data_IF_187642745998
#
_entry.id   IF_187642745998
#
_cell.length_a   1.000
_cell.length_b   1.000
_cell.length_c   1.000
_cell.angle_alpha   90.00
_cell.angle_beta   90.00
_cell.angle_gamma   90.00
#
_symmetry.space_group_name_H-M   'P 1'
#
loop_
_entity.id
_entity.type
_entity.pdbx_description
1 polymer ?
#
# COMPACT_ATOMS: atom_id res chain seq x y z
N UNK A 1 24.74 15.20 48.67
CA UNK A 1 23.92 13.59 49.28
C UNK A 1 22.75 13.60 50.19
N UNK A 2 21.48 13.48 49.59
CA UNK A 2 20.93 12.70 48.95
C UNK A 2 20.48 11.43 50.23
N UNK A 3 19.22 11.04 50.58
CA UNK A 3 18.44 10.21 50.68
C UNK A 3 17.26 10.55 51.25
N UNK A 4 15.93 10.69 50.75
CA UNK A 4 14.84 9.30 50.41
C UNK A 4 14.38 9.05 51.77
N UNK A 5 12.85 9.69 51.16
CA UNK A 5 11.77 8.65 51.38
C UNK A 5 11.72 7.66 52.70
N UNK A 6 10.49 7.47 53.69
CA UNK A 6 9.80 6.61 53.84
C UNK A 6 8.33 7.03 54.08
N UNK A 7 7.72 7.42 53.14
CA UNK A 7 6.16 7.49 53.31
C UNK A 7 5.21 5.88 53.55
N UNK A 8 4.80 5.57 54.05
CA UNK A 8 4.19 4.26 54.22
C UNK A 8 2.70 4.51 53.79
N UNK A 9 2.41 3.11 52.56
CA UNK A 9 1.40 3.38 52.03
C UNK A 9 0.51 2.22 52.22
N UNK A 10 -0.16 2.20 53.71
CA UNK A 10 -0.90 1.18 53.73
C UNK A 10 -1.88 2.42 54.62
N UNK A 11 -2.95 2.53 54.19
CA UNK A 11 -4.37 1.86 54.13
C UNK A 11 -5.20 2.61 53.82
N UNK A 12 -6.24 2.13 52.54
CA UNK A 12 -7.41 2.76 52.30
C UNK A 12 -7.85 1.64 50.66
N UNK A 13 -8.06 0.40 51.76
CA UNK A 13 -9.31 -0.42 51.29
C UNK A 13 -10.51 -0.20 51.05
N UNK A 14 -11.06 0.89 50.31
CA UNK A 14 -12.69 1.20 50.75
C UNK A 14 -13.15 0.05 49.82
N UNK A 15 -13.66 -1.07 50.05
CA UNK A 15 -14.15 -2.18 49.54
C UNK A 15 -15.40 -1.47 48.47
N UNK A 16 -15.34 -1.73 47.05
CA UNK A 16 -16.01 -0.84 46.27
C UNK A 16 -17.11 -1.86 45.79
N UNK A 17 -18.24 -1.88 45.91
CA UNK A 17 -19.62 -2.21 45.72
C UNK A 17 -19.97 -1.64 44.62
N UNK A 18 -19.24 -2.62 43.40
CA UNK A 18 -19.79 -2.09 42.29
C UNK A 18 -21.09 -2.46 40.86
N UNK A 19 -21.85 -1.23 41.74
CA UNK A 19 -23.77 -1.69 41.10
C UNK A 19 -24.25 -1.50 40.11
N UNK A 20 -22.79 -1.39 39.13
CA UNK A 20 -23.38 -1.33 37.84
C UNK A 20 -23.42 -2.74 37.05
N UNK A 21 -24.38 -3.03 36.16
CA UNK A 21 -24.15 -4.18 35.28
C UNK A 21 -23.49 -3.92 33.81
N UNK A 22 -23.55 -2.66 33.46
CA UNK A 22 -22.70 -2.45 32.35
C UNK A 22 -22.16 -0.95 32.13
N UNK A 23 -21.10 -0.88 31.45
CA UNK A 23 -20.30 -0.30 30.99
C UNK A 23 -20.67 0.68 30.86
N UNK A 24 -20.78 2.66 31.23
CA UNK A 24 -21.64 3.57 30.82
C UNK A 24 -21.29 4.19 29.43
N UNK A 25 -20.32 4.12 28.95
CA UNK A 25 -19.42 4.33 28.16
C UNK A 25 -19.44 3.07 26.76
N UNK A 26 -19.01 1.92 26.79
CA UNK A 26 -19.19 1.08 25.75
C UNK A 26 -20.64 0.01 25.97
N UNK A 27 -21.14 0.22 26.45
CA UNK A 27 -22.65 -0.90 26.65
C UNK A 27 -22.33 -2.31 27.18
N UNK A 28 -21.00 -2.53 27.77
CA UNK A 28 -20.54 -3.62 27.65
C UNK A 28 -21.38 -4.82 29.29
N UNK A 29 -21.49 -5.64 28.99
CA UNK A 29 -21.45 -5.98 30.46
C UNK A 29 -20.34 -6.09 31.43
N UNK A 30 -20.45 -5.82 32.42
CA UNK A 30 -19.38 -5.74 33.53
C UNK A 30 -19.15 -7.32 33.98
N UNK A 31 -18.33 -7.73 34.21
CA UNK A 31 -17.95 -9.25 35.04
C UNK A 31 -18.35 -8.37 36.58
N UNK A 32 -18.91 -9.71 37.67
CA UNK A 32 -19.34 -9.72 38.46
C UNK A 32 -18.10 -9.79 39.53
N UNK A 33 -17.50 -8.81 40.07
CA UNK A 33 -15.87 -8.61 40.42
C UNK A 33 -16.10 -7.98 41.58
N UNK A 34 -15.56 -7.64 42.60
CA UNK A 34 -15.45 -7.06 43.66
C UNK A 34 -14.31 -6.00 43.36
N UNK A 35 -14.42 -4.64 43.66
CA UNK A 35 -13.12 -3.74 43.46
C UNK A 35 -12.82 -3.64 41.72
N UNK A 36 -13.77 -3.63 40.52
CA UNK A 36 -13.74 -3.09 39.54
C UNK A 36 -13.12 -2.06 38.69
N UNK A 37 -11.95 -1.31 38.90
CA UNK A 37 -11.60 0.02 38.83
C UNK A 37 -11.66 0.68 37.89
N UNK A 38 -11.35 0.00 36.09
CA UNK A 38 -11.66 0.13 34.81
C UNK A 38 -13.04 -0.80 34.29
N UNK A 39 -13.59 -0.63 32.93
CA UNK A 39 -13.53 -1.56 32.25
C UNK A 39 -12.70 -2.08 31.28
N UNK A 40 -12.94 -3.65 31.48
CA UNK A 40 -12.04 -4.57 30.52
C UNK A 40 -12.38 -3.93 29.12
N UNK A 41 -13.44 -3.60 28.70
CA UNK A 41 -13.59 -3.59 27.40
C UNK A 41 -12.74 -2.82 26.59
N UNK A 42 -13.53 -1.24 27.20
CA UNK A 42 -13.34 0.49 26.42
C UNK A 42 -11.57 0.89 27.44
N UNK A 43 -11.47 0.56 28.58
CA UNK A 43 -10.41 0.81 29.66
C UNK A 43 -10.80 2.17 29.97
N UNK A 44 -11.96 2.65 29.99
CA UNK A 44 -12.55 3.50 31.36
C UNK A 44 -12.44 3.28 32.75
N UNK A 45 -12.08 4.80 33.04
CA UNK A 45 -11.93 4.32 34.64
C UNK A 45 -13.91 4.63 35.50
N UNK A 46 -14.09 3.67 36.00
CA UNK A 46 -15.54 3.31 36.40
C UNK A 46 -15.44 4.08 37.78
N UNK A 47 -14.56 3.87 38.65
CA UNK A 47 -14.29 4.31 39.96
C UNK A 47 -14.40 6.39 40.06
N UNK A 48 -13.40 6.53 38.99
CA UNK A 48 -13.37 8.26 38.17
C UNK A 48 -15.23 8.39 38.34
N UNK A 49 -15.63 8.12 37.27
CA UNK A 49 -17.12 7.97 36.90
C UNK A 49 -18.13 8.02 38.04
N UNK A 50 -18.18 7.30 39.04
CA UNK A 50 -18.52 7.03 40.22
C UNK A 50 -18.84 8.19 41.10
N UNK A 51 -17.62 8.79 41.21
CA UNK A 51 -16.89 9.92 42.42
C UNK A 51 -17.09 11.50 41.43
N UNK A 52 -16.89 11.17 40.44
CA UNK A 52 -17.16 12.89 39.68
C UNK A 52 -18.11 12.77 38.95
N UNK A 53 -19.37 12.24 38.74
CA UNK A 53 -20.46 11.76 38.10
C UNK A 53 -20.48 12.80 36.54
N UNK A 54 -19.44 12.73 35.89
CA UNK A 54 -19.12 12.87 34.89
C UNK A 54 -18.21 11.94 34.03
N UNK A 55 -18.50 11.84 32.58
CA UNK A 55 -18.00 10.92 31.67
C UNK A 55 -16.63 11.88 31.31
N UNK A 56 -15.44 11.00 31.67
CA UNK A 56 -13.98 11.20 31.07
C UNK A 56 -14.30 11.60 29.58
N UNK A 57 -13.45 12.83 29.46
CA UNK A 57 -13.10 13.34 27.64
C UNK A 57 -12.38 12.20 27.08
N UNK A 58 -12.47 11.91 25.87
CA UNK A 58 -11.72 11.25 24.99
C UNK A 58 -10.45 10.83 25.03
N UNK A 59 -10.11 12.65 25.64
CA UNK A 59 -8.29 12.16 25.63
C UNK A 59 -7.96 11.75 26.76
N UNK A 60 -8.43 11.64 27.86
CA UNK A 60 -7.65 10.78 29.22
C UNK A 60 -8.10 9.76 29.26
N UNK A 61 -8.09 8.23 27.77
CA UNK A 61 -8.14 7.09 28.26
C UNK A 61 -6.82 6.95 28.64
N UNK A 62 -6.52 5.47 29.76
CA UNK A 62 -5.52 5.02 30.61
C UNK A 62 -4.18 5.00 30.07
N UNK A 63 -3.38 5.55 30.90
CA UNK A 63 -1.90 5.71 30.28
C UNK A 63 -1.34 3.87 30.31
N UNK A 64 -1.91 2.91 31.24
CA UNK A 64 -1.65 1.84 31.24
C UNK A 64 -2.05 0.48 30.03
N UNK A 65 -2.67 1.42 28.69
CA UNK A 65 -3.08 0.38 27.58
C UNK A 65 -1.11 1.26 27.39
N UNK A 66 -0.27 0.21 27.32
CA UNK A 66 0.53 -0.03 26.43
C UNK A 66 -0.46 -0.62 25.31
N UNK A 67 -1.00 -0.42 24.27
CA UNK A 67 -1.42 -0.53 22.83
C UNK A 67 -0.07 -1.30 22.92
N UNK A 68 0.25 -2.07 22.95
CA UNK A 68 1.24 -2.71 21.89
C UNK A 68 0.45 -2.15 20.64
N UNK A 69 1.26 -0.82 20.19
CA UNK A 69 1.33 -0.43 18.92
C UNK A 69 2.04 -0.90 17.67
N UNK A 70 1.43 -2.36 17.46
CA UNK A 70 1.35 -2.62 16.38
C UNK A 70 0.43 -1.06 15.65
N UNK A 71 0.97 -0.49 15.22
CA UNK A 71 0.36 0.53 14.05
C UNK A 71 -0.82 -0.39 13.68
N UNK A 72 -2.28 0.31 14.11
CA UNK A 72 -3.41 -0.41 13.27
C UNK A 72 -3.42 0.34 12.12
N UNK A 73 -2.61 0.14 10.90
CA UNK A 73 -2.74 0.39 9.65
C UNK A 73 -4.25 -0.38 9.81
N UNK A 74 -5.10 1.35 9.11
CA UNK A 74 -6.02 1.28 8.69
C UNK A 74 -5.70 1.00 7.63
N UNK A 75 -5.85 -0.07 7.59
CA UNK A 75 -5.72 -0.34 5.79
C UNK A 75 -7.17 0.06 4.84
N UNK A 76 -6.77 1.16 4.87
CA UNK A 76 -7.76 2.06 3.89
C UNK A 76 -7.45 0.78 2.40
N UNK A 77 -8.03 0.49 1.49
CA UNK A 77 -8.05 0.18 0.45
C UNK A 77 -8.05 1.14 -0.05
N UNK A 78 -7.03 2.15 0.01
CA UNK A 78 -6.77 2.74 -1.11
C UNK A 78 -5.14 2.22 -1.37
N UNK A 79 -6.01 1.64 -2.78
CA UNK A 79 -5.41 1.63 -4.10
C UNK A 79 -3.66 1.27 -3.87
N UNK A 80 -3.01 0.47 -4.23
CA UNK A 80 -1.81 0.42 -4.26
C UNK A 80 -1.62 1.12 -5.63
N UNK A 81 -1.63 2.47 -5.58
CA UNK A 81 -0.98 3.10 -6.38
C UNK A 81 0.41 3.81 -6.27
N UNK A 82 1.76 3.77 -6.41
CA UNK A 82 2.76 3.75 -6.28
C UNK A 82 2.30 5.41 -6.33
N UNK A 83 3.32 6.21 -5.07
CA UNK A 83 3.46 7.60 -5.06
C UNK A 83 3.80 7.96 -6.92
N UNK A 84 2.84 8.59 -7.05
CA UNK A 84 2.91 9.48 -8.36
C UNK A 84 4.49 10.09 -8.02
N UNK A 85 4.80 10.26 -9.07
CA UNK A 85 6.31 11.23 -9.20
C UNK A 85 6.15 12.21 -9.35
N UNK A 86 6.67 13.34 -8.41
CA UNK A 86 6.84 15.19 -8.22
C UNK A 86 7.55 15.36 -9.12
N UNK A 87 7.89 16.50 -10.02
CA UNK A 87 8.28 16.71 -10.79
C UNK A 87 9.74 17.30 -10.29
N UNK A 88 9.22 17.68 -9.13
CA UNK A 88 10.91 18.09 -8.15
C UNK A 88 11.92 16.71 -7.95
N UNK A 89 11.68 15.45 -8.07
CA UNK A 89 12.20 14.55 -7.92
C UNK A 89 12.92 13.86 -8.97
N UNK A 90 11.91 14.19 -10.25
CA UNK A 90 12.57 13.86 -11.70
C UNK A 90 14.18 15.06 -11.48
N UNK A 91 14.29 16.43 -10.84
CA UNK A 91 15.38 17.06 -11.54
C UNK A 91 16.02 17.17 -10.52
N UNK A 92 16.05 16.13 -9.57
CA UNK A 92 17.39 15.39 -8.69
C UNK A 92 17.11 14.23 -8.76
N UNK A 93 18.06 13.37 -10.07
CA UNK A 93 17.63 11.61 -10.29
C UNK A 93 18.82 11.20 -9.19
N UNK A 94 19.92 11.96 -8.47
CA UNK A 94 20.78 11.21 -7.76
C UNK A 94 20.25 11.00 -6.56
N UNK A 95 19.38 11.72 -6.00
CA UNK A 95 19.06 11.90 -4.71
C UNK A 95 17.74 10.93 -4.08
N UNK A 96 17.02 10.36 -5.40
CA UNK A 96 16.03 9.54 -5.45
C UNK A 96 15.81 8.79 -6.62
N UNK A 97 16.65 7.37 -6.07
CA UNK A 97 16.26 6.35 -6.92
C UNK A 97 14.61 6.19 -7.51
N UNK A 98 14.89 7.00 -8.38
CA UNK A 98 13.30 6.97 -8.91
C UNK A 98 12.55 5.43 -9.65
N UNK A 99 13.61 5.00 -10.55
CA UNK A 99 13.21 3.31 -11.12
C UNK A 99 14.70 3.12 -10.56
N UNK A 100 14.62 1.86 -11.00
CA UNK A 100 15.78 0.70 -10.74
C UNK A 100 16.38 0.92 -12.60
N UNK A 101 17.64 1.02 -12.91
CA UNK A 101 17.87 1.45 -14.61
C UNK A 101 17.31 -0.35 -14.98
N UNK A 102 17.54 -1.11 -14.67
CA UNK A 102 16.86 -2.46 -14.87
C UNK A 102 15.79 -2.37 -15.02
N UNK A 103 14.89 -1.66 -14.37
CA UNK A 103 13.07 -1.22 -15.05
C UNK A 103 12.81 -0.50 -16.14
N UNK A 104 14.12 1.15 -16.35
CA UNK A 104 14.50 1.64 -17.71
C UNK A 104 14.92 0.87 -18.89
N UNK A 105 15.52 0.25 -18.45
CA UNK A 105 16.30 -0.78 -19.75
C UNK A 105 15.33 -1.65 -20.17
N UNK A 106 14.98 -2.60 -19.09
CA UNK A 106 13.67 -3.97 -19.13
C UNK A 106 12.51 -3.72 -19.77
N UNK A 107 12.12 -2.37 -19.58
CA UNK A 107 10.42 -1.97 -19.74
C UNK A 107 10.43 -2.15 -21.30
N UNK A 108 11.15 -1.26 -22.28
CA UNK A 108 11.37 -1.33 -23.72
C UNK A 108 12.32 -2.82 -23.91
N UNK A 109 13.08 -3.27 -23.71
CA UNK A 109 13.47 -4.41 -24.45
C UNK A 109 12.75 -5.76 -23.80
N UNK A 110 11.89 -5.78 -22.96
CA UNK A 110 10.77 -7.06 -22.59
C UNK A 110 9.69 -6.53 -23.38
N UNK A 111 9.48 -5.07 -24.05
CA UNK A 111 8.20 -5.18 -24.95
C UNK A 111 8.82 -5.78 -26.29
N UNK A 112 9.83 -5.08 -26.74
CA UNK A 112 10.30 -5.41 -27.65
C UNK A 112 10.70 -7.43 -27.87
N UNK A 113 11.44 -8.03 -26.78
CA UNK A 113 11.35 -9.29 -26.60
C UNK A 113 9.89 -9.98 -26.72
N UNK A 114 9.21 -9.60 -26.20
CA UNK A 114 7.52 -10.06 -26.12
C UNK A 114 6.50 -10.29 -28.03
N UNK A 115 7.33 -9.28 -28.46
CA UNK A 115 6.48 -8.78 -29.56
C UNK A 115 7.04 -9.29 -30.60
N UNK A 116 8.57 -9.68 -30.41
CA UNK A 116 9.10 -10.83 -31.17
C UNK A 116 8.53 -12.33 -31.06
N UNK A 117 8.49 -12.60 -29.71
CA UNK A 117 8.24 -13.85 -29.38
C UNK A 117 6.43 -14.24 -29.64
N UNK A 118 5.85 -13.29 -29.68
CA UNK A 118 4.29 -13.24 -30.31
C UNK A 118 4.88 -13.47 -32.10
N UNK A 119 4.53 -12.90 -32.88
CA UNK A 119 5.75 -12.89 -33.58
C UNK A 119 6.11 -14.59 -34.20
N UNK A 120 7.01 -14.98 -33.92
CA UNK A 120 8.07 -15.83 -33.76
C UNK A 120 6.84 -16.71 -33.50
N UNK A 121 5.88 -17.31 -32.21
CA UNK A 121 4.64 -17.98 -32.44
C UNK A 121 3.92 -18.09 -33.38
N UNK A 122 3.18 -16.72 -33.54
CA UNK A 122 2.91 -16.52 -34.83
C UNK A 122 2.82 -17.54 -36.42
N UNK A 123 4.34 -17.50 -36.52
CA UNK A 123 4.88 -18.17 -37.83
C UNK A 123 5.02 -19.97 -37.04
N UNK A 124 5.67 -20.16 -35.90
CA UNK A 124 5.45 -21.02 -35.90
C UNK A 124 4.47 -21.96 -35.95
N UNK A 125 3.03 -21.32 -35.18
CA UNK A 125 2.01 -21.95 -35.39
C UNK A 125 1.37 -21.60 -36.28
N UNK A 126 1.32 -21.31 -38.14
CA UNK A 126 1.04 -21.24 -39.22
C UNK A 126 2.01 -22.61 -39.83
N UNK A 127 3.53 -22.46 -39.37
CA UNK A 127 3.98 -23.63 -40.03
C UNK A 127 3.86 -24.82 -39.50
N UNK A 128 3.32 -25.34 -38.16
CA UNK A 128 2.75 -26.03 -37.89
C UNK A 128 1.18 -26.48 -38.47
N UNK A 129 0.43 -25.56 -39.07
CA UNK A 129 -0.68 -25.99 -39.62
C UNK A 129 -0.71 -26.03 -40.85
N UNK A 130 0.20 -25.76 -41.59
CA UNK A 130 -0.17 -25.16 -42.87
C UNK A 130 1.11 -26.39 -43.39
N UNK A 131 2.14 -26.77 -42.51
CA UNK A 131 3.16 -28.19 -43.00
C UNK A 131 3.83 -27.72 -44.52
N UNK A 132 4.19 -25.88 -45.05
CA UNK A 132 4.35 -25.80 -46.29
C UNK A 132 5.01 -24.59 -45.49
N UNK A 133 6.07 -24.19 -45.78
CA UNK A 133 7.20 -22.84 -45.86
C UNK A 133 6.84 -22.42 -46.75
N UNK A 134 6.57 -22.57 -48.20
CA UNK A 134 5.92 -21.34 -49.27
C UNK A 134 5.05 -20.79 -48.63
N UNK A 135 3.92 -20.94 -47.85
CA UNK A 135 3.02 -20.29 -47.44
C UNK A 135 3.54 -18.95 -46.29
N UNK A 136 4.62 -19.15 -46.01
CA UNK A 136 5.18 -18.26 -44.91
C UNK A 136 5.84 -17.14 -45.54
N UNK A 137 6.73 -17.96 -46.70
CA UNK A 137 7.69 -16.33 -47.46
C UNK A 137 6.38 -15.64 -48.63
N UNK A 138 5.20 -16.33 -49.05
CA UNK A 138 4.10 -15.92 -49.84
C UNK A 138 3.72 -14.96 -48.57
N UNK A 139 3.23 -15.25 -47.52
CA UNK A 139 2.76 -14.15 -46.23
C UNK A 139 3.77 -13.28 -46.62
N UNK A 140 4.82 -13.24 -46.04
CA UNK A 140 6.14 -12.29 -45.80
C UNK A 140 6.12 -11.54 -46.71
N UNK A 141 6.32 -11.88 -48.03
CA UNK A 141 6.42 -11.28 -49.43
C UNK A 141 5.23 -10.44 -49.87
N UNK A 142 4.14 -10.43 -48.76
CA UNK A 142 2.67 -9.47 -49.19
C UNK A 142 3.36 -8.26 -48.37
N UNK A 143 2.92 -7.15 -49.08
CA UNK A 143 3.25 -5.68 -48.84
C UNK A 143 2.76 -5.39 -47.69
N UNK A 144 1.05 -6.13 -47.79
CA UNK A 144 0.10 -5.72 -46.84
C UNK A 144 0.47 -6.19 -45.51
N UNK A 145 1.09 -7.60 -45.36
CA UNK A 145 1.05 -7.92 -44.07
C UNK A 145 2.57 -7.20 -43.24
N UNK A 146 3.56 -7.11 -44.44
CA UNK A 146 4.48 -5.95 -43.69
C UNK A 146 4.39 -4.82 -43.37
N UNK A 147 3.53 -4.29 -44.30
CA UNK A 147 2.46 -2.95 -43.78
C UNK A 147 2.02 -3.25 -42.45
N UNK A 148 1.31 -4.45 -41.77
CA UNK A 148 0.95 -4.65 -40.79
C UNK A 148 1.58 -4.63 -39.93
N UNK A 149 2.52 -5.67 -39.86
CA UNK A 149 3.58 -6.09 -38.66
C UNK A 149 4.41 -4.71 -38.28
N UNK A 150 4.86 -3.47 -39.34
CA UNK A 150 5.48 -2.13 -39.46
C UNK A 150 4.72 -1.17 -38.11
N UNK A 151 3.35 -1.78 -38.50
CA UNK A 151 1.74 -0.87 -37.82
C UNK A 151 2.31 -1.12 -36.09
N UNK A 152 2.13 -2.65 -36.13
CA UNK A 152 2.05 -3.28 -34.79
C UNK A 152 3.25 -2.68 -33.66
N UNK A 153 4.81 -2.93 -34.93
CA UNK A 153 6.07 -2.66 -34.25
C UNK A 153 6.11 -1.25 -33.84
N UNK A 154 5.87 -0.36 -34.19
CA UNK A 154 5.36 1.03 -34.03
C UNK A 154 4.49 1.22 -32.83
N UNK A 155 3.74 0.83 -32.76
CA UNK A 155 2.48 0.61 -31.57
C UNK A 155 3.48 0.05 -30.17
N UNK A 156 4.22 -1.21 -30.50
CA UNK A 156 5.01 -1.49 -29.15
C UNK A 156 6.27 -0.67 -28.64
N UNK A 157 6.87 -0.03 -29.75
CA UNK A 157 7.96 1.11 -29.64
C UNK A 157 7.29 2.34 -29.07
N UNK A 158 6.04 2.66 -29.23
CA UNK A 158 5.45 3.66 -28.27
C UNK A 158 4.75 2.96 -27.22
N UNK A 159 4.80 2.08 -26.98
CA UNK A 159 3.68 1.44 -25.53
C UNK A 159 4.75 1.53 -24.60
N UNK A 160 5.82 1.32 -24.38
CA UNK A 160 6.85 2.03 -22.78
C UNK A 160 6.34 3.15 -22.31
N UNK A 161 6.53 4.11 -23.52
CA UNK A 161 6.04 5.92 -23.43
C UNK A 161 4.61 6.32 -23.01
N UNK A 162 3.89 5.30 -23.39
CA UNK A 162 2.17 5.44 -23.20
C UNK A 162 1.94 4.72 -21.72
N UNK A 163 2.89 3.61 -21.47
CA UNK A 163 2.62 2.76 -20.07
C UNK A 163 3.28 4.00 -18.89
N UNK A 164 4.52 4.26 -19.00
CA UNK A 164 4.92 4.81 -17.94
C UNK A 164 4.01 6.61 -17.68
N UNK A 165 3.08 6.91 -18.33
CA UNK A 165 2.19 8.50 -17.90
C UNK A 165 1.81 7.53 -16.81
N UNK A 166 1.30 6.42 -16.41
CA UNK A 166 0.33 6.26 -15.26
C UNK A 166 1.29 6.69 -13.95
N UNK A 167 2.92 6.86 -13.78
CA UNK A 167 3.25 6.75 -12.71
C UNK A 167 4.15 8.56 -12.28
N UNK A 168 3.64 9.16 -13.67
CA UNK A 168 3.85 10.71 -14.12
C UNK A 168 2.73 11.43 -13.22
N UNK A 169 2.98 12.48 -12.24
CA UNK A 169 2.32 13.51 -11.56
C UNK A 169 1.93 14.71 -13.24
N UNK A 170 2.90 14.55 -14.15
CA UNK A 170 2.83 15.58 -14.55
C UNK A 170 3.28 14.55 -16.31
N UNK A 171 2.75 14.10 -17.11
CA UNK A 171 2.93 13.34 -18.39
C UNK A 171 3.73 13.88 -19.60
N UNK A 172 4.27 14.80 -19.17
CA UNK A 172 5.30 15.13 -20.48
C UNK A 172 6.06 14.75 -20.65
N UNK A 173 6.34 14.88 -22.42
CA UNK A 173 7.24 13.63 -23.24
C UNK A 173 8.83 14.05 -22.58
N UNK A 174 9.02 15.29 -22.40
CA UNK A 174 10.14 15.42 -21.31
C UNK A 174 10.77 14.39 -20.27
N UNK A 175 9.69 14.31 -19.19
CA UNK A 175 9.27 13.64 -18.18
C UNK A 175 9.33 12.34 -18.20
N UNK A 176 8.54 11.93 -19.42
CA UNK A 176 9.00 10.09 -19.90
C UNK A 176 10.43 9.58 -20.40
N UNK A 177 10.98 10.53 -21.07
CA UNK A 177 12.05 9.89 -21.42
C UNK A 177 13.32 9.79 -20.46
N UNK A 178 12.89 11.28 -19.67
CA UNK A 178 14.27 11.13 -18.68
C UNK A 178 13.67 10.01 -17.16
N UNK A 179 12.32 9.51 -17.27
CA UNK A 179 12.24 8.42 -16.18
C UNK A 179 12.79 6.66 -17.04
N UNK A 180 12.63 6.94 -18.36
CA UNK A 180 13.12 5.73 -19.34
C UNK A 180 14.81 5.82 -19.43
N UNK A 181 15.30 6.85 -18.98
CA UNK A 181 16.87 6.82 -19.48
C UNK A 181 17.50 7.42 -20.43
#
# INVERSE_FOLDING_TARGET
>A
MNNKELHNPEEDQHIFESDWLFCPICGNKLPNVQNLKFCIKCGVNLKYIKENKKLPSTTTLNPYKTTSQYPLIQRSLEVFQPPKITDEQLTDPKKHKLWSSLTSIGLPLGAFLFMNFILGGFFALLTFASFDLNTIFELTSNPYFTSLISLFELIFILFPILYIRKYLQNPTIKNRFILLG
#
